data_IF_687922082923
#
_entry.id   IF_687922082923
#
_cell.length_a   1.000
_cell.length_b   1.000
_cell.length_c   1.000
_cell.angle_alpha   90.00
_cell.angle_beta   90.00
_cell.angle_gamma   90.00
#
_symmetry.space_group_name_H-M   'P 1'
#
loop_
_entity.id
_entity.type
_entity.pdbx_description
1 polymer ?
#
# COMPACT_ATOMS: atom_id res chain seq x y z
N UNK A 1 -12.31 -10.60 11.23
CA UNK A 1 -12.31 -10.58 9.68
C UNK A 1 -11.42 -9.47 9.11
N UNK A 2 -10.08 -9.74 8.72
CA UNK A 2 -8.97 -8.84 8.07
C UNK A 2 -8.63 -9.07 6.82
N UNK A 3 -9.18 -9.78 5.90
CA UNK A 3 -9.07 -10.09 4.47
C UNK A 3 -9.71 -8.82 3.55
N UNK A 4 -8.86 -8.68 2.55
CA UNK A 4 -7.36 -8.65 2.37
C UNK A 4 -6.63 -7.64 3.40
N UNK A 5 -5.65 -7.83 3.79
CA UNK A 5 -5.26 -6.47 4.72
C UNK A 5 -4.71 -5.60 3.69
N UNK A 6 -5.36 -4.39 4.70
CA UNK A 6 -4.97 -3.10 4.44
C UNK A 6 -3.89 -2.51 4.96
N UNK A 7 -2.81 -2.17 3.66
CA UNK A 7 -2.13 -1.01 3.92
C UNK A 7 -2.07 0.42 4.06
N UNK A 8 -2.41 1.21 4.94
CA UNK A 8 -2.81 2.90 4.77
C UNK A 8 -0.70 3.47 4.90
N UNK A 9 -0.73 4.45 3.82
CA UNK A 9 0.77 5.02 4.01
C UNK A 9 0.42 6.30 3.85
N UNK A 10 0.96 7.17 4.35
CA UNK A 10 0.76 8.31 4.57
C UNK A 10 2.01 8.98 3.71
N UNK A 11 1.33 10.30 3.13
CA UNK A 11 1.93 10.76 2.14
C UNK A 11 2.23 12.29 2.28
N UNK A 12 2.70 13.53 2.25
CA UNK A 12 2.17 14.47 1.42
C UNK A 12 1.42 14.63 0.34
N UNK A 13 1.62 14.19 -0.81
CA UNK A 13 0.64 14.27 -2.08
C UNK A 13 0.47 12.50 -2.24
N UNK A 14 -1.17 12.39 -1.83
CA UNK A 14 -1.21 10.86 -2.04
C UNK A 14 -1.69 10.88 -3.16
N UNK A 15 -2.51 11.93 -3.81
CA UNK A 15 -3.04 11.61 -5.13
C UNK A 15 -2.12 12.11 -6.52
N UNK A 16 -0.69 12.49 -6.09
CA UNK A 16 0.13 12.46 -6.73
C UNK A 16 0.92 11.04 -7.09
N UNK A 17 0.74 9.95 -6.57
CA UNK A 17 1.55 8.74 -6.80
C UNK A 17 0.82 7.96 -7.72
N UNK A 18 1.45 7.85 -8.48
CA UNK A 18 1.55 6.69 -10.12
C UNK A 18 0.35 5.45 -9.77
N UNK A 19 -0.13 4.69 -10.41
CA UNK A 19 -0.56 3.36 -10.22
C UNK A 19 0.88 2.51 -10.23
N UNK A 20 1.47 2.69 -10.74
CA UNK A 20 3.19 2.09 -11.44
C UNK A 20 3.76 1.87 -10.10
N UNK A 21 3.73 3.26 -9.39
CA UNK A 21 4.66 3.23 -7.88
C UNK A 21 3.85 2.48 -7.16
N UNK A 22 2.17 2.27 -6.78
CA UNK A 22 1.47 2.37 -6.16
C UNK A 22 1.87 0.33 -6.34
N UNK A 23 1.93 -0.37 -7.70
CA UNK A 23 2.59 -1.57 -7.78
C UNK A 23 3.43 -1.82 -7.00
N UNK A 24 4.39 -0.95 -7.00
CA UNK A 24 6.24 -1.37 -7.61
C UNK A 24 5.71 -1.49 -5.29
N UNK A 25 5.19 -0.74 -5.08
CA UNK A 25 5.35 -0.90 -3.26
C UNK A 25 4.20 -2.33 -3.04
N UNK A 26 3.45 -2.46 -3.77
CA UNK A 26 2.32 -3.69 -2.94
C UNK A 26 3.73 -4.99 -3.31
N UNK A 27 3.94 -4.88 -4.16
CA UNK A 27 5.26 -5.81 -4.45
C UNK A 27 5.98 -6.07 -3.43
N UNK A 28 7.06 -4.91 -3.16
CA UNK A 28 7.98 -5.07 -1.87
C UNK A 28 7.52 -5.01 -0.40
N UNK A 29 6.25 -4.80 -0.05
CA UNK A 29 5.46 -4.52 0.94
C UNK A 29 5.29 -6.51 0.91
N UNK A 30 4.55 -7.22 0.19
CA UNK A 30 4.35 -8.50 -0.04
C UNK A 30 5.73 -9.27 0.34
N UNK A 31 6.79 -9.08 -0.46
CA UNK A 31 8.10 -9.72 -0.38
C UNK A 31 8.84 -9.34 1.12
N UNK A 32 8.82 -8.10 1.78
CA UNK A 32 8.97 -7.92 2.86
C UNK A 32 8.60 -8.48 3.97
N UNK A 33 7.41 -9.37 3.81
CA UNK A 33 6.47 -9.47 5.26
C UNK A 33 5.75 -11.10 4.93
N UNK A 34 6.52 -11.40 3.60
CA UNK A 34 6.62 -12.83 3.32
C UNK A 34 4.84 -13.15 2.73
N UNK A 35 3.96 -12.27 2.29
CA UNK A 35 2.70 -12.28 1.77
C UNK A 35 2.57 -12.44 0.10
N UNK A 36 3.27 -12.97 -0.19
CA UNK A 36 3.60 -13.41 -1.57
C UNK A 36 2.32 -14.48 -1.86
N UNK A 37 1.68 -14.04 -2.98
CA UNK A 37 0.14 -14.79 -3.31
C UNK A 37 -0.71 -14.72 -2.66
N UNK A 38 -0.74 -13.68 -1.73
CA UNK A 38 -1.81 -12.87 -0.57
C UNK A 38 -1.89 -11.73 -1.62
N UNK A 39 -3.75 -11.35 -1.81
CA UNK A 39 -3.76 -10.41 -2.26
C UNK A 39 -4.03 -9.00 -0.85
N UNK A 40 -3.21 -7.75 -1.31
CA UNK A 40 -3.00 -6.59 -0.38
C UNK A 40 -3.90 -5.40 -0.88
N UNK A 41 -4.19 -4.80 -0.12
CA UNK A 41 -4.77 -3.41 -0.36
C UNK A 41 -4.03 -2.37 0.24
N UNK A 42 -3.21 -1.01 -0.58
CA UNK A 42 -2.88 -0.36 -0.45
C UNK A 42 -3.83 1.55 -0.52
N UNK A 43 -3.55 2.15 0.38
CA UNK A 43 -4.29 3.48 -0.22
C UNK A 43 -3.27 4.51 1.06
N UNK A 44 -3.30 5.64 0.24
CA UNK A 44 -2.42 6.54 0.39
C UNK A 44 -3.43 7.59 1.12
N UNK A 45 -2.71 8.44 2.18
CA UNK A 45 -3.39 9.32 2.94
C UNK A 45 -2.81 10.57 2.96
N UNK A 46 -3.02 11.37 3.16
CA UNK A 46 -2.48 12.76 4.01
C UNK A 46 -2.38 12.95 5.14
N UNK A 47 -1.48 12.89 5.99
CA UNK A 47 -1.50 12.98 7.26
C UNK A 47 -1.63 14.30 7.93
N UNK A 48 -3.18 13.79 8.12
CA UNK A 48 -3.74 15.48 9.10
C UNK A 48 -3.37 15.38 10.32
N UNK A 49 -2.67 16.33 11.15
CA UNK A 49 -2.12 16.66 12.31
C UNK A 49 -2.84 16.57 13.41
#
# INVERSE_FOLDING_TARGET
>A
DTMPPRFKVFTNFPNAIPDTYTRYLSTGIKKGLGLEGIPIAISFQKRNR
#
